data_IF_497815168993
#
_entry.id   IF_497815168993
#
_cell.length_a   1.000
_cell.length_b   1.000
_cell.length_c   1.000
_cell.angle_alpha   90.00
_cell.angle_beta   90.00
_cell.angle_gamma   90.00
#
_symmetry.space_group_name_H-M   'P 1'
#
loop_
_entity.id
_entity.type
_entity.pdbx_description
1 polymer ?
#
# COMPACT_ATOMS: atom_id res chain seq x y z
N UNK A 1 -11.77 25.01 -10.00
CA UNK A 1 -11.80 23.95 -9.69
C UNK A 1 -10.10 23.76 -9.48
N UNK A 2 -8.87 24.16 -10.71
CA UNK A 2 -7.54 24.01 -10.81
C UNK A 2 -7.09 24.63 -8.96
N UNK A 3 -7.33 26.00 -9.43
CA UNK A 3 -7.04 26.53 -7.97
C UNK A 3 -7.46 26.37 -6.54
N UNK A 4 -8.29 25.77 -6.28
CA UNK A 4 -8.68 25.48 -5.16
C UNK A 4 -8.38 23.71 -4.77
N UNK A 5 -7.81 23.15 -5.79
CA UNK A 5 -7.39 21.76 -5.36
C UNK A 5 -5.53 22.04 -5.21
N UNK A 6 -4.79 23.19 -5.79
CA UNK A 6 -3.84 23.36 -5.44
C UNK A 6 -3.68 24.03 -4.23
N UNK A 7 -4.99 24.83 -3.82
CA UNK A 7 -4.93 25.47 -2.41
C UNK A 7 -4.68 24.32 -1.09
N UNK A 8 -5.83 23.57 -1.51
CA UNK A 8 -5.92 22.50 -0.52
C UNK A 8 -4.67 21.99 -0.23
N UNK A 9 -3.91 21.12 -1.46
CA UNK A 9 -2.60 20.68 -1.23
C UNK A 9 -1.60 21.73 -0.71
N UNK A 10 -1.42 22.72 -0.80
CA UNK A 10 -1.08 23.41 -0.05
C UNK A 10 -0.95 23.65 1.46
N UNK A 11 -2.23 23.49 1.96
CA UNK A 11 -2.81 24.01 3.72
C UNK A 11 -2.57 22.55 4.34
N UNK A 12 -2.34 21.41 4.03
CA UNK A 12 -2.42 20.22 4.31
C UNK A 12 -0.76 19.76 4.43
N UNK A 13 0.17 20.41 3.12
CA UNK A 13 1.71 19.85 3.26
C UNK A 13 2.42 20.53 3.43
N UNK A 14 2.38 21.67 3.46
CA UNK A 14 3.24 23.27 3.81
C UNK A 14 2.73 24.09 4.96
N UNK A 15 1.48 24.88 5.04
CA UNK A 15 1.08 25.85 5.53
C UNK A 15 0.00 24.91 6.83
N UNK A 16 0.49 23.94 7.32
CA UNK A 16 -0.13 22.97 8.26
C UNK A 16 0.93 23.27 9.67
N UNK A 17 -0.10 23.78 10.63
CA UNK A 17 0.74 24.64 11.94
C UNK A 17 0.91 23.02 12.56
N UNK A 18 2.37 22.61 13.01
CA UNK A 18 3.08 21.56 13.86
C UNK A 18 3.26 22.11 15.03
N UNK A 19 3.24 21.51 16.27
CA UNK A 19 3.97 21.95 17.69
C UNK A 19 5.47 21.96 17.50
N UNK A 20 6.08 22.79 18.40
CA UNK A 20 7.51 22.57 18.08
C UNK A 20 7.91 21.00 18.74
N UNK A 21 7.59 20.68 19.64
CA UNK A 21 7.55 19.39 20.41
C UNK A 21 7.30 17.97 19.37
N UNK A 22 7.81 17.71 18.79
CA UNK A 22 6.83 16.41 18.27
C UNK A 22 8.27 15.46 18.51
N UNK A 23 7.32 14.36 19.17
CA UNK A 23 7.94 12.78 19.47
C UNK A 23 7.54 11.76 17.85
N UNK A 24 8.52 10.90 18.14
CA UNK A 24 8.19 9.90 17.32
C UNK A 24 6.85 9.13 16.58
N UNK A 25 6.06 9.02 17.47
CA UNK A 25 5.03 8.07 17.55
C UNK A 25 4.07 9.01 16.17
N UNK A 26 4.17 10.19 16.32
CA UNK A 26 3.61 11.16 15.30
C UNK A 26 4.05 11.12 14.03
N UNK A 27 4.64 9.99 13.17
CA UNK A 27 5.28 9.59 12.43
C UNK A 27 4.22 8.31 12.07
N UNK A 28 4.12 8.10 12.77
CA UNK A 28 2.62 6.57 12.45
C UNK A 28 1.95 6.65 11.21
N UNK A 29 1.33 7.63 11.60
CA UNK A 29 0.30 8.66 10.47
C UNK A 29 0.25 8.35 8.75
N UNK A 30 1.64 8.79 9.10
CA UNK A 30 2.63 8.74 7.47
C UNK A 30 2.68 7.62 6.87
N UNK A 31 3.64 6.51 8.03
CA UNK A 31 3.89 4.96 7.36
C UNK A 31 2.37 4.43 7.41
N UNK A 32 1.72 4.67 7.57
CA UNK A 32 0.33 3.98 7.57
C UNK A 32 -0.57 4.31 6.49
N UNK A 33 -0.08 5.38 5.99
CA UNK A 33 -0.29 6.01 4.49
C UNK A 33 0.53 5.37 3.32
N UNK A 34 1.84 5.07 3.77
CA UNK A 34 2.73 4.13 3.00
C UNK A 34 2.25 2.95 2.96
N UNK A 35 1.97 2.24 3.64
CA UNK A 35 1.76 0.79 3.90
C UNK A 35 0.40 0.42 3.18
N UNK A 36 -0.78 1.62 3.59
CA UNK A 36 -2.16 1.11 2.49
C UNK A 36 -1.68 1.52 1.16
N UNK A 37 -0.64 2.33 0.77
CA UNK A 37 -0.60 2.74 -0.81
C UNK A 37 0.09 1.41 -1.16
N UNK A 38 0.85 0.50 -0.25
CA UNK A 38 1.87 -0.42 -1.35
C UNK A 38 1.26 -1.89 -0.56
N UNK A 39 0.07 -2.00 0.18
CA UNK A 39 -1.08 -3.10 -0.02
C UNK A 39 -2.01 -2.91 -0.79
N UNK A 40 -2.57 -1.78 -1.13
CA UNK A 40 -3.40 -1.54 -2.38
C UNK A 40 -2.97 -2.36 -4.10
N UNK A 41 -1.23 -1.63 -3.69
CA UNK A 41 -0.90 -2.57 -5.41
C UNK A 41 -0.15 -3.71 -5.03
N UNK A 42 -0.03 -3.74 -4.18
CA UNK A 42 0.54 -5.43 -3.75
C UNK A 42 -0.21 -6.29 -4.22
N UNK A 43 -1.57 -5.77 -3.77
CA UNK A 43 -2.89 -6.85 -3.23
C UNK A 43 -3.58 -6.97 -4.75
N UNK A 44 -3.73 -5.46 -5.64
CA UNK A 44 -4.01 -5.84 -7.03
C UNK A 44 -3.38 -6.53 -7.89
N UNK A 45 -1.71 -6.68 -7.87
CA UNK A 45 -1.41 -7.69 -8.21
C UNK A 45 -1.12 -9.05 -8.12
N UNK A 46 -1.85 -9.54 -6.84
CA UNK A 46 -2.03 -11.01 -6.38
C UNK A 46 -3.30 -11.44 -7.10
N UNK A 47 -4.16 -10.32 -6.92
CA UNK A 47 -5.75 -10.59 -7.05
C UNK A 47 -5.80 -10.96 -8.70
N UNK A 48 -4.71 -10.64 -9.25
CA UNK A 48 -5.27 -11.17 -11.44
C UNK A 48 -4.62 -11.90 -11.44
N UNK A 49 -4.04 -12.71 -10.71
CA UNK A 49 -3.74 -13.89 -10.58
C UNK A 49 -3.97 -15.09 -9.72
N UNK A 50 -4.82 -14.84 -8.80
CA UNK A 50 -5.47 -15.65 -7.49
C UNK A 50 -6.74 -16.43 -8.33
N UNK A 51 -7.12 -17.86 -7.84
CA UNK A 51 -8.20 -17.99 -8.31
C UNK A 51 -9.00 -18.26 -6.85
N UNK A 52 -10.37 -18.11 -6.54
CA UNK A 52 -10.57 -18.34 -5.32
C UNK A 52 -11.56 -19.29 -5.25
N UNK A 53 -11.48 -20.52 -6.07
CA UNK A 53 -12.25 -21.83 -5.59
C UNK A 53 -11.34 -22.47 -4.64
N UNK A 54 -11.93 -23.42 -3.99
CA UNK A 54 -11.62 -23.77 -2.79
C UNK A 54 -10.54 -24.87 -3.14
N UNK A 55 -10.78 -25.74 -4.36
CA UNK A 55 -9.85 -26.99 -4.71
C UNK A 55 -8.61 -25.97 -5.52
N UNK A 56 -8.39 -24.71 -6.04
CA UNK A 56 -7.55 -24.31 -6.22
C UNK A 56 -6.80 -22.98 -6.12
N UNK A 57 -7.49 -22.47 -5.07
CA UNK A 57 -6.40 -21.54 -4.45
C UNK A 57 -5.49 -21.41 -4.19
N UNK A 58 -5.25 -22.81 -3.04
CA UNK A 58 -3.44 -22.93 -2.59
C UNK A 58 -2.94 -23.08 -4.03
N UNK A 59 -3.15 -23.86 -4.95
CA UNK A 59 -2.64 -24.19 -6.14
C UNK A 59 -2.23 -22.84 -7.19
N UNK A 60 -2.92 -21.90 -7.11
CA UNK A 60 -2.77 -20.52 -7.76
C UNK A 60 -1.75 -19.69 -7.28
N UNK A 61 -1.67 -19.58 -5.67
CA UNK A 61 -0.74 -19.16 -4.94
C UNK A 61 0.78 -19.73 -5.22
N UNK A 62 0.30 -21.27 -5.22
CA UNK A 62 1.81 -21.99 -5.29
C UNK A 62 2.09 -21.09 -6.79
N UNK A 63 1.52 -21.58 -7.87
CA UNK A 63 1.69 -20.90 -9.14
C UNK A 63 2.47 -19.01 -8.67
N UNK A 64 2.13 -18.37 -8.33
CA UNK A 64 1.95 -16.96 -7.95
C UNK A 64 3.52 -17.03 -7.26
N UNK A 65 4.12 -17.76 -6.13
CA UNK A 65 5.14 -17.82 -5.87
C UNK A 65 6.48 -17.74 -6.46
N UNK A 66 6.61 -18.95 -7.33
CA UNK A 66 6.91 -19.54 -8.40
C UNK A 66 7.36 -19.27 -9.75
N UNK A 67 6.20 -19.02 -10.11
CA UNK A 67 5.68 -18.81 -11.65
C UNK A 67 6.57 -17.08 -12.48
N UNK A 68 5.63 -16.61 -11.31
CA UNK A 68 5.39 -15.69 -11.65
C UNK A 68 7.23 -14.46 -11.27
N UNK A 69 7.19 -13.56 -11.99
CA UNK A 69 8.80 -13.02 -11.63
C UNK A 69 8.39 -12.04 -10.40
N UNK A 70 9.87 -12.45 -9.57
CA UNK A 70 9.76 -11.62 -7.79
C UNK A 70 8.21 -12.12 -7.07
N UNK A 71 7.48 -13.03 -7.61
CA UNK A 71 6.07 -13.66 -6.86
C UNK A 71 6.07 -13.53 -5.42
N UNK A 72 7.29 -14.38 -4.98
CA UNK A 72 7.65 -14.61 -3.61
C UNK A 72 7.66 -13.51 -2.75
N UNK A 73 8.49 -12.20 -3.71
CA UNK A 73 8.82 -11.08 -2.76
C UNK A 73 7.38 -10.04 -2.67
N UNK A 74 7.02 -10.31 -3.92
CA UNK A 74 5.38 -9.31 -4.12
C UNK A 74 4.41 -10.11 -2.87
N UNK A 75 4.61 -11.77 -2.82
CA UNK A 75 3.38 -12.31 -1.82
C UNK A 75 3.46 -11.77 -0.01
N UNK A 76 5.45 -11.70 -0.32
CA UNK A 76 5.67 -11.48 1.01
C UNK A 76 5.77 -10.32 1.48
N UNK A 77 5.78 -9.35 0.68
CA UNK A 77 5.62 -7.58 0.98
C UNK A 77 3.55 -7.63 0.93
N UNK A 78 2.89 -8.52 0.83
CA UNK A 78 1.43 -8.31 0.83
C UNK A 78 1.12 -8.77 2.01
N UNK A 79 1.95 -9.33 2.64
CA UNK A 79 1.11 -10.56 3.51
C UNK A 79 1.82 -9.75 4.70
N UNK A 80 2.90 -8.81 4.78
CA UNK A 80 3.48 -8.12 5.94
C UNK A 80 2.47 -6.95 6.01
#
# INVERSE_FOLDING_TARGET
MKLYFVLLMKSHFQSYPCPLQINSFWNLGFLLGITIILQIITGIFLGLHYTSDLNSAYSSLFFFIREIYYGWCLRLLHSS
#
